data_IF_991744034695
#
_entry.id   IF_991744034695
#
_cell.length_a   1.000
_cell.length_b   1.000
_cell.length_c   1.000
_cell.angle_alpha   90.00
_cell.angle_beta   90.00
_cell.angle_gamma   90.00
#
_symmetry.space_group_name_H-M   'P 1'
#
loop_
_entity.id
_entity.type
_entity.pdbx_description
1 polymer ?
#
# COMPACT_ATOMS: atom_id res chain seq x y z
N UNK A 1 0.57 -9.52 16.91
CA UNK A 1 0.30 -7.96 16.69
C UNK A 1 1.26 -8.18 14.76
N UNK A 2 -0.03 -7.98 14.20
CA UNK A 2 0.02 -7.39 12.72
C UNK A 2 0.33 -6.14 12.25
N UNK A 3 1.81 -6.01 11.08
CA UNK A 3 1.66 -4.04 10.88
C UNK A 3 1.24 -3.92 9.74
N UNK A 4 0.33 -3.02 9.35
CA UNK A 4 0.76 -2.63 7.81
C UNK A 4 1.81 -2.24 7.48
N UNK A 5 3.00 -2.10 7.64
CA UNK A 5 4.22 -1.94 7.30
C UNK A 5 5.30 -1.50 8.56
N UNK A 6 6.46 -1.86 8.07
CA UNK A 6 7.60 -1.77 8.98
C UNK A 6 8.05 -0.96 9.57
N UNK A 7 7.66 0.44 9.62
CA UNK A 7 7.83 1.39 10.66
C UNK A 7 6.90 1.19 11.99
N UNK A 8 5.65 0.71 11.89
CA UNK A 8 5.22 0.58 13.47
C UNK A 8 5.62 -0.72 13.91
N UNK A 9 6.38 -2.01 13.08
CA UNK A 9 6.64 -2.75 14.02
C UNK A 9 8.06 -2.18 14.08
N UNK A 10 9.19 -2.31 13.98
CA UNK A 10 10.19 -1.36 14.48
C UNK A 10 10.06 -0.61 15.19
N UNK A 11 8.76 0.52 15.17
CA UNK A 11 8.90 1.49 16.86
C UNK A 11 8.42 0.09 18.21
N UNK A 12 8.75 -1.12 17.75
CA UNK A 12 7.99 -1.81 19.20
C UNK A 12 8.72 -2.95 19.37
N UNK A 13 10.06 -2.56 18.34
CA UNK A 13 10.80 -3.75 18.52
C UNK A 13 12.73 -3.39 18.70
N UNK A 14 12.67 -3.67 19.66
CA UNK A 14 14.18 -3.57 20.54
C UNK A 14 15.77 -3.78 20.08
N UNK A 15 14.91 -4.73 18.43
CA UNK A 15 16.04 -5.06 18.02
C UNK A 15 16.62 -4.20 16.26
N UNK A 16 15.14 -3.46 16.47
CA UNK A 16 15.03 -2.34 15.11
C UNK A 16 16.62 -1.55 15.52
N UNK A 17 16.91 -0.49 14.07
CA UNK A 17 17.76 0.60 14.24
C UNK A 17 17.04 1.59 15.37
N UNK A 18 18.12 2.58 15.34
CA UNK A 18 17.68 3.65 16.81
C UNK A 18 16.95 4.68 15.96
N UNK A 19 16.96 4.64 14.85
CA UNK A 19 16.25 5.62 13.74
C UNK A 19 14.61 4.88 13.68
N UNK A 20 14.26 3.74 13.98
CA UNK A 20 13.33 2.82 13.66
C UNK A 20 12.51 2.79 14.69
N UNK A 21 13.28 2.42 16.68
CA UNK A 21 12.56 2.69 17.51
C UNK A 21 13.08 3.73 18.56
N UNK A 22 12.77 5.09 18.52
CA UNK A 22 13.33 6.09 18.92
C UNK A 22 13.14 6.37 19.79
N UNK A 23 12.33 5.73 20.48
CA UNK A 23 11.72 5.57 22.21
C UNK A 23 12.01 4.05 22.75
N UNK A 24 13.01 3.26 21.97
CA UNK A 24 13.39 2.34 22.90
C UNK A 24 12.92 1.37 23.08
N UNK A 25 11.58 1.02 22.70
CA UNK A 25 10.25 0.30 23.16
C UNK A 25 10.94 -1.40 22.81
N UNK A 26 10.48 -1.69 24.13
CA UNK A 26 10.81 -3.51 23.49
C UNK A 26 9.65 -4.19 24.20
N UNK A 27 8.95 -4.11 22.92
CA UNK A 27 7.21 -5.35 22.73
C UNK A 27 7.30 -6.45 21.79
N UNK A 28 8.30 -6.51 21.23
CA UNK A 28 8.02 -7.05 20.03
C UNK A 28 8.92 -8.51 20.59
N UNK A 29 8.20 -9.81 20.65
CA UNK A 29 9.72 -10.83 20.93
C UNK A 29 9.98 -11.36 19.14
N UNK A 30 11.39 -10.55 18.90
CA UNK A 30 12.18 -10.47 17.79
C UNK A 30 12.28 -12.15 17.43
N UNK A 31 12.34 -13.00 17.93
CA UNK A 31 12.71 -14.01 17.45
C UNK A 31 11.23 -14.57 16.93
N UNK A 32 10.12 -14.09 17.06
CA UNK A 32 8.47 -14.72 16.40
C UNK A 32 8.47 -13.80 15.39
N UNK A 33 9.02 -12.79 14.68
CA UNK A 33 9.50 -11.44 13.85
C UNK A 33 9.03 -12.58 13.12
N UNK A 34 8.42 -12.26 11.64
CA UNK A 34 8.52 -12.90 10.47
C UNK A 34 7.51 -11.34 9.47
N UNK A 35 8.21 -11.54 8.05
CA UNK A 35 7.42 -11.00 7.07
C UNK A 35 6.34 -11.99 6.59
N UNK A 36 5.35 -11.41 6.93
CA UNK A 36 4.26 -12.47 6.51
C UNK A 36 3.14 -12.32 5.08
N UNK A 37 3.71 -10.98 5.13
CA UNK A 37 2.34 -10.72 3.41
C UNK A 37 3.34 -9.13 2.92
N UNK A 38 2.82 -9.60 1.35
CA UNK A 38 3.59 -8.03 0.83
C UNK A 38 2.24 -8.18 0.10
N UNK A 39 1.66 -6.31 0.02
CA UNK A 39 0.61 -5.59 -0.64
C UNK A 39 0.75 -5.04 -1.74
N UNK A 40 0.43 -4.64 -2.90
CA UNK A 40 0.78 -4.27 -4.04
C UNK A 40 0.55 -2.67 -4.32
N UNK A 41 1.15 -1.92 -4.76
CA UNK A 41 0.34 -0.46 -5.18
C UNK A 41 -0.11 -0.54 -6.24
N UNK A 42 -0.88 -0.31 -6.90
CA UNK A 42 -2.06 -0.68 -8.14
C UNK A 42 -2.52 0.46 -8.59
N UNK A 43 -2.30 0.59 -10.09
CA UNK A 43 -3.00 1.65 -10.85
C UNK A 43 -4.32 1.14 -11.23
N UNK A 44 -5.47 2.37 -11.17
CA UNK A 44 -6.85 1.80 -11.45
C UNK A 44 -7.71 2.97 -12.23
N UNK A 45 -8.31 2.56 -13.08
CA UNK A 45 -8.90 3.24 -13.93
C UNK A 45 -10.68 3.04 -13.68
N UNK A 46 -11.34 3.54 -14.07
CA UNK A 46 -13.15 3.70 -14.24
C UNK A 46 -13.03 2.41 -14.97
N UNK A 47 -14.41 1.65 -14.51
CA UNK A 47 -14.40 0.90 -16.32
C UNK A 47 -14.80 1.59 -17.32
N UNK A 48 -14.57 0.96 -18.18
CA UNK A 48 -14.89 1.39 -19.33
C UNK A 48 -14.37 2.69 -19.68
N UNK A 49 -13.52 3.15 -19.30
CA UNK A 49 -12.38 4.09 -19.41
C UNK A 49 -11.77 4.30 -20.90
N UNK A 50 -12.50 4.84 -21.79
CA UNK A 50 -11.30 5.26 -22.83
C UNK A 50 -9.99 6.26 -23.12
N UNK A 51 -9.33 6.47 -21.93
CA UNK A 51 -8.19 7.32 -21.66
C UNK A 51 -7.25 6.61 -22.26
N UNK A 52 -7.02 5.54 -22.62
CA UNK A 52 -5.83 4.81 -23.04
C UNK A 52 -4.79 4.39 -21.61
N UNK A 53 -5.02 4.67 -20.66
CA UNK A 53 -4.15 4.47 -19.16
C UNK A 53 -4.58 3.07 -18.77
N UNK A 54 -3.30 2.76 -19.66
CA UNK A 54 -3.30 0.71 -19.05
C UNK A 54 -1.82 0.49 -17.96
N UNK A 55 -1.08 1.07 -18.00
CA UNK A 55 0.42 1.30 -17.33
C UNK A 55 0.45 2.87 -16.50
N UNK A 56 1.54 2.72 -15.62
CA UNK A 56 2.10 3.35 -14.94
C UNK A 56 3.09 4.63 -15.82
N UNK A 57 3.49 3.93 -16.97
CA UNK A 57 4.16 4.87 -18.10
C UNK A 57 3.20 5.74 -18.80
N UNK A 58 1.68 4.98 -19.30
CA UNK A 58 1.18 5.70 -20.02
C UNK A 58 0.03 6.80 -18.73
N UNK A 59 0.00 6.77 -17.72
CA UNK A 59 -0.42 7.34 -16.79
C UNK A 59 0.57 8.20 -16.86
N UNK A 60 1.80 8.42 -16.80
CA UNK A 60 2.99 9.37 -16.40
C UNK A 60 3.20 10.46 -17.90
N UNK A 61 2.98 9.57 -18.68
CA UNK A 61 2.66 10.60 -20.10
C UNK A 61 1.21 11.47 -20.11
N UNK A 62 0.20 10.92 -19.60
CA UNK A 62 -0.59 11.71 -19.47
C UNK A 62 -0.98 12.79 -18.46
N UNK A 63 -0.12 12.40 -17.22
CA UNK A 63 -0.05 13.49 -15.94
C UNK A 63 1.38 14.81 -16.71
N UNK A 64 1.77 14.10 -17.14
CA UNK A 64 2.89 15.65 -18.30
C UNK A 64 2.15 16.32 -19.27
N UNK A 65 1.17 15.66 -19.47
CA UNK A 65 0.16 15.94 -20.72
C UNK A 65 -0.65 17.28 -20.01
N UNK A 66 -1.08 17.03 -18.72
CA UNK A 66 -2.09 17.92 -17.89
C UNK A 66 -3.37 17.49 -18.65
N UNK A 67 -4.01 16.22 -19.37
CA UNK A 67 -4.81 16.56 -19.54
C UNK A 67 -5.92 15.00 -19.12
N UNK A 68 -6.29 15.19 -18.03
CA UNK A 68 -6.48 14.01 -17.09
C UNK A 68 -6.99 14.44 -15.55
N UNK A 69 -7.97 13.92 -15.23
CA UNK A 69 -7.95 13.89 -13.38
C UNK A 69 -7.18 12.38 -12.40
N UNK A 70 -6.48 13.14 -11.91
CA UNK A 70 -6.06 11.85 -11.09
C UNK A 70 -6.27 11.85 -9.84
N UNK A 71 -6.42 10.96 -9.05
CA UNK A 71 -6.68 11.24 -7.38
C UNK A 71 -5.98 9.94 -6.65
N UNK A 72 -5.03 10.60 -5.48
CA UNK A 72 -4.03 10.28 -4.90
C UNK A 72 -4.22 10.13 -3.30
N UNK A 73 -4.18 9.21 -2.48
CA UNK A 73 -3.76 9.64 -0.81
C UNK A 73 -3.55 10.80 -0.86
N UNK A 74 -3.78 11.84 0.36
CA UNK A 74 -3.07 12.60 0.75
C UNK A 74 -1.34 12.07 1.82
N UNK A 75 -0.52 12.97 1.84
CA UNK A 75 0.60 13.09 2.55
C UNK A 75 0.54 11.68 3.75
N UNK A 76 -0.68 12.26 4.64
CA UNK A 76 -1.00 11.13 5.84
C UNK A 76 -1.37 9.65 5.41
N UNK A 77 -2.03 9.11 4.54
CA UNK A 77 -2.31 8.39 3.92
C UNK A 77 -1.18 7.04 2.64
N UNK A 78 -1.11 6.15 3.96
CA UNK A 78 -0.30 5.51 3.53
C UNK A 78 0.70 5.24 1.96
N UNK A 79 -1.12 5.44 1.30
CA UNK A 79 -0.55 4.34 -0.17
C UNK A 79 -0.39 6.03 -0.79
N UNK A 80 -0.34 7.24 -0.38
CA UNK A 80 -0.32 8.53 -0.99
C UNK A 80 1.44 8.29 -1.13
N UNK A 81 2.19 7.89 0.47
CA UNK A 81 3.33 8.23 0.40
C UNK A 81 3.78 7.31 -0.49
N UNK A 82 3.35 6.11 -1.25
CA UNK A 82 4.04 5.76 -2.24
C UNK A 82 3.65 6.26 -3.91
N UNK A 83 2.30 6.89 -3.59
CA UNK A 83 2.38 7.25 -4.67
C UNK A 83 2.73 8.19 -5.24
N UNK A 84 3.52 9.06 -3.73
CA UNK A 84 4.61 10.21 -4.17
C UNK A 84 5.94 9.86 -4.52
N UNK A 85 6.35 8.06 -4.12
CA UNK A 85 7.73 7.98 -4.96
C UNK A 85 7.58 7.34 -5.86
N UNK A 86 6.08 6.79 -6.54
CA UNK A 86 5.94 6.85 -7.97
C UNK A 86 5.81 8.16 -8.92
N UNK A 87 5.29 8.94 -8.58
CA UNK A 87 5.16 10.53 -9.16
C UNK A 87 7.29 11.14 -9.60
N UNK A 88 7.91 10.56 -7.83
CA UNK A 88 9.21 11.17 -8.20
C UNK A 88 9.55 10.43 -9.35
N UNK A 89 9.78 8.67 -9.39
CA UNK A 89 10.37 7.84 -10.22
C UNK A 89 10.38 8.59 -11.45
N UNK A 90 9.04 9.07 -11.79
CA UNK A 90 9.20 9.82 -12.99
C UNK A 90 9.26 11.13 -13.27
N UNK A 91 9.89 11.69 -13.03
CA UNK A 91 10.21 12.69 -12.53
C UNK A 91 8.46 14.03 -12.99
N UNK A 92 7.78 13.53 -11.95
CA UNK A 92 6.99 14.62 -11.52
C UNK A 92 6.64 15.11 -10.39
N UNK A 93 6.52 16.74 -10.34
CA UNK A 93 6.29 17.88 -9.67
C UNK A 93 4.29 17.34 -9.15
N UNK A 94 4.61 17.03 -7.77
CA UNK A 94 3.01 16.86 -7.53
C UNK A 94 2.19 18.30 -7.36
N UNK A 95 3.42 18.77 -6.68
CA UNK A 95 2.71 20.16 -6.46
C UNK A 95 2.42 21.39 -7.19
N UNK A 96 3.23 21.14 -9.19
CA UNK A 96 2.85 21.54 -9.76
C UNK A 96 1.39 21.37 -10.46
N UNK A 97 1.17 19.58 -10.36
CA UNK A 97 0.32 18.91 -11.28
C UNK A 97 -1.33 19.38 -9.62
N UNK A 98 -0.88 19.51 -8.90
CA UNK A 98 -2.17 20.06 -7.71
C UNK A 98 -2.29 21.42 -8.29
N UNK A 99 -1.64 22.00 -8.38
CA UNK A 99 -1.81 23.70 -8.73
C UNK A 99 -2.28 23.92 -10.36
N UNK A 100 -2.03 22.70 -10.82
CA UNK A 100 -2.63 22.66 -12.31
C UNK A 100 -4.13 22.24 -12.09
N UNK A 101 -4.22 21.44 -11.07
CA UNK A 101 -5.54 21.16 -10.98
C UNK A 101 -6.04 19.34 -11.56
N UNK A 102 -5.14 18.93 -12.07
CA UNK A 102 -4.82 17.52 -12.26
C UNK A 102 -4.50 16.60 -11.28
N UNK A 103 -4.45 16.86 -9.56
CA UNK A 103 -4.46 16.07 -8.91
C UNK A 103 -5.46 16.31 -8.21
N UNK A 104 -6.21 15.50 -7.86
CA UNK A 104 -7.15 15.30 -5.96
C UNK A 104 -6.63 14.48 -5.23
N UNK A 105 -7.14 14.64 -3.90
CA UNK A 105 -6.64 14.17 -2.88
C UNK A 105 -7.99 13.26 -2.44
N UNK A 106 -7.53 12.07 -1.64
CA UNK A 106 -8.39 10.94 -0.50
C UNK A 106 -7.58 11.62 0.67
N UNK A 107 -8.46 11.96 1.51
CA UNK A 107 -8.16 11.69 3.05
C UNK A 107 -7.95 10.40 3.48
N UNK A 108 -8.50 9.40 2.82
CA UNK A 108 -8.01 7.88 2.90
C UNK A 108 -8.44 7.08 1.86
N UNK A 109 -8.09 5.75 2.00
CA UNK A 109 -7.84 4.95 0.74
C UNK A 109 -8.82 5.07 0.11
N UNK A 110 -10.27 4.72 0.96
CA UNK A 110 -11.57 4.64 0.36
C UNK A 110 -11.97 5.43 -0.23
N UNK A 111 -11.96 7.11 0.02
CA UNK A 111 -12.16 7.99 -0.88
C UNK A 111 -11.45 8.23 -2.23
N UNK A 112 -10.61 7.29 -2.55
CA UNK A 112 -9.94 7.14 -3.77
C UNK A 112 -10.51 6.30 -4.42
N UNK A 113 -10.65 5.29 -4.17
CA UNK A 113 -11.54 4.13 -4.66
C UNK A 113 -12.71 4.10 -5.27
N UNK A 114 -13.65 5.53 -4.06
CA UNK A 114 -14.81 6.01 -4.14
C UNK A 114 -15.06 6.99 -6.03
N UNK A 115 -13.64 7.58 -5.97
CA UNK A 115 -13.54 8.75 -7.30
C UNK A 115 -13.65 7.71 -8.49
N UNK A 116 -12.73 6.89 -8.02
CA UNK A 116 -12.08 5.87 -9.28
C UNK A 116 -13.58 5.25 -9.96
N UNK A 117 -14.70 4.34 -9.02
CA UNK A 117 -15.64 3.86 -8.67
C UNK A 117 -16.36 4.44 -9.75
N UNK A 118 -16.76 6.11 -8.96
CA UNK A 118 -17.93 7.21 -9.85
C UNK A 118 -17.54 7.98 -10.98
N UNK A 119 -16.18 7.06 -11.43
CA UNK A 119 -15.36 8.20 -12.58
C UNK A 119 -15.54 9.41 -12.38
N UNK A 120 -15.20 9.96 -11.12
CA UNK A 120 -15.11 11.43 -10.81
C UNK A 120 -13.57 11.53 -11.25
N UNK A 121 -12.56 11.05 -11.42
CA UNK A 121 -11.39 10.72 -11.88
C UNK A 121 -11.07 10.02 -13.35
N UNK A 122 -10.23 10.00 -14.21
CA UNK A 122 -9.50 9.21 -15.24
C UNK A 122 -8.74 8.00 -14.26
N UNK A 123 -8.00 8.15 -13.30
CA UNK A 123 -7.27 7.32 -12.44
C UNK A 123 -6.62 7.57 -11.57
N UNK A 124 -6.11 6.61 -10.95
CA UNK A 124 -6.31 6.52 -9.13
C UNK A 124 -5.20 5.46 -8.81
N UNK A 125 -4.26 5.42 -7.76
CA UNK A 125 -3.65 4.73 -7.09
C UNK A 125 -3.77 3.95 -5.76
N UNK A 126 -3.89 3.15 -5.54
CA UNK A 126 -4.64 2.66 -4.60
C UNK A 126 -3.74 1.32 -4.20
N UNK A 127 -4.34 0.32 -3.06
CA UNK A 127 -3.66 -1.11 -2.73
C UNK A 127 -4.33 -1.95 -2.77
N UNK A 128 -3.41 -2.89 -4.20
CA UNK A 128 -4.46 -4.34 -4.16
C UNK A 128 -5.51 -4.84 -3.92
N UNK A 129 -5.42 -4.47 -2.63
CA UNK A 129 -6.59 -5.13 -1.46
C UNK A 129 -7.73 -4.30 -1.18
N UNK A 130 -7.37 -3.02 -1.82
CA UNK A 130 -8.25 -2.03 -1.54
C UNK A 130 -9.27 -2.04 -3.02
N UNK A 131 -8.24 -2.39 -3.97
CA UNK A 131 -8.94 -2.40 -5.41
C UNK A 131 -10.35 -3.65 -5.19
N UNK A 132 -9.49 -4.56 -4.89
CA UNK A 132 -10.60 -5.64 -4.97
C UNK A 132 -11.56 -5.70 -3.80
N UNK A 133 -11.41 -4.93 -2.62
CA UNK A 133 -12.48 -4.64 -1.99
C UNK A 133 -13.87 -3.59 -2.38
N UNK A 134 -13.34 -2.99 -3.18
CA UNK A 134 -14.34 -1.67 -4.14
C UNK A 134 -14.50 -2.71 -5.40
N UNK A 135 -14.26 -3.48 -5.86
CA UNK A 135 -14.68 -3.95 -6.92
C UNK A 135 -13.83 -3.71 -8.51
N UNK A 136 -13.43 -2.92 -7.98
CA UNK A 136 -12.09 -2.67 -9.08
C UNK A 136 -10.52 -3.48 -9.38
N UNK A 137 -10.63 -3.53 -11.05
CA UNK A 137 -9.43 -4.40 -11.73
C UNK A 137 -8.54 -3.26 -11.71
N UNK A 138 -7.41 -3.53 -11.47
CA UNK A 138 -5.97 -2.48 -11.42
C UNK A 138 -6.29 -3.07 -13.11
N UNK A 139 -4.98 -1.75 -13.72
CA UNK A 139 -4.88 -1.99 -14.92
C UNK A 139 -2.89 -1.96 -15.09
N UNK A 140 -2.43 -1.85 -14.08
CA UNK A 140 -1.07 -1.93 -14.16
C UNK A 140 -0.46 -2.15 -12.34
N UNK A 141 0.87 -2.46 -11.86
CA UNK A 141 1.24 -2.72 -10.92
C UNK A 141 2.43 -2.53 -10.47
N UNK A 142 2.21 -1.48 -9.51
CA UNK A 142 4.01 -0.35 -9.32
C UNK A 142 5.17 -1.68 -9.12
N UNK A 143 6.19 -1.37 -9.34
CA UNK A 143 7.37 -1.85 -9.22
C UNK A 143 8.33 -1.87 -7.93
N UNK A 144 8.94 -2.91 -7.83
CA UNK A 144 9.77 -2.32 -6.47
C UNK A 144 10.58 -0.98 -6.93
N UNK A 145 10.65 -0.56 -7.93
CA UNK A 145 11.90 0.48 -8.01
C UNK A 145 11.24 1.80 -8.03
N UNK A 146 10.11 1.83 -8.48
CA UNK A 146 8.74 2.81 -8.57
C UNK A 146 8.80 3.23 -7.11
N UNK A 147 8.33 2.39 -5.94
CA UNK A 147 7.93 3.09 -4.78
C UNK A 147 8.32 2.14 -3.43
N UNK A 148 9.18 1.43 -3.24
CA UNK A 148 9.40 -0.06 -3.24
C UNK A 148 8.38 -1.50 -2.51
N UNK A 149 8.60 -2.20 -1.26
CA UNK A 149 7.75 -3.18 -0.85
C UNK A 149 6.55 -2.50 -0.02
N UNK A 150 5.97 -2.99 -0.10
CA UNK A 150 4.46 -2.73 1.03
C UNK A 150 4.63 -3.87 2.22
N UNK A 151 5.84 -4.44 2.88
CA UNK A 151 5.64 -5.50 3.80
C UNK A 151 4.74 -5.64 5.27
N UNK A 152 3.84 -6.30 5.52
CA UNK A 152 3.29 -6.46 6.53
C UNK A 152 3.92 -7.74 7.38
N UNK A 153 4.91 -7.14 8.60
CA UNK A 153 4.98 -8.21 9.06
C UNK A 153 4.17 -8.19 10.31
N UNK A 154 4.63 -9.56 10.90
CA UNK A 154 3.66 -10.38 12.39
C UNK A 154 4.76 -10.68 13.52
N UNK A 155 4.33 -10.62 14.42
CA UNK A 155 5.23 -11.00 15.50
C UNK A 155 4.33 -11.16 16.83
N UNK A 156 4.97 -12.23 17.89
CA UNK A 156 4.24 -12.22 18.69
C UNK A 156 5.04 -11.10 19.88
N UNK A 157 3.69 -10.43 20.96
CA UNK A 157 4.11 -9.03 21.30
C UNK A 157 4.75 -10.48 23.29
N UNK A 158 5.69 -9.95 23.70
CA UNK A 158 6.68 -10.15 24.84
C UNK A 158 5.70 -9.99 25.83
N UNK A 159 4.56 -9.10 26.51
CA UNK A 159 3.37 -9.39 27.34
C UNK A 159 2.13 -10.05 26.89
N UNK A 160 2.17 -10.55 25.49
CA UNK A 160 1.04 -11.64 25.33
C UNK A 160 0.68 -12.35 26.31
N UNK A 161 -0.69 -12.26 26.69
CA UNK A 161 -0.92 -13.39 27.86
C UNK A 161 -1.18 -15.11 27.34
N UNK A 162 -1.33 -15.33 26.06
CA UNK A 162 -1.23 -16.37 25.25
C UNK A 162 -0.58 -16.60 24.15
N UNK A 163 0.48 -16.71 24.95
CA UNK A 163 1.72 -16.24 23.92
C UNK A 163 2.08 -17.48 23.06
N UNK A 164 2.27 -18.64 23.37
CA UNK A 164 1.95 -20.02 23.02
C UNK A 164 0.74 -19.91 21.78
N UNK A 165 -0.18 -19.70 21.89
CA UNK A 165 -1.71 -19.81 21.46
C UNK A 165 -0.96 -18.81 20.48
N UNK A 166 -0.14 -17.24 20.51
CA UNK A 166 -0.70 -16.79 19.55
C UNK A 166 0.63 -17.03 18.47
N UNK A 167 2.16 -17.69 19.15
CA UNK A 167 2.99 -18.81 17.92
C UNK A 167 2.24 -19.40 17.59
N UNK A 168 1.49 -20.30 17.37
CA UNK A 168 0.31 -21.43 17.15
C UNK A 168 -0.33 -20.90 15.66
N UNK A 169 -0.80 -19.65 16.05
CA UNK A 169 -1.79 -18.86 15.45
C UNK A 169 -0.56 -17.97 13.89
N UNK A 170 0.37 -17.56 14.18
CA UNK A 170 1.51 -17.36 13.27
C UNK A 170 1.81 -18.34 12.53
N UNK A 171 2.26 -19.31 13.09
CA UNK A 171 2.63 -20.30 12.11
C UNK A 171 1.20 -21.10 11.38
N UNK A 172 0.29 -20.92 11.92
CA UNK A 172 -0.93 -21.04 11.18
C UNK A 172 -1.11 -20.07 10.18
N UNK A 173 -0.71 -18.87 10.10
CA UNK A 173 -0.81 -17.57 9.14
C UNK A 173 0.22 -17.78 7.98
N UNK A 174 1.15 -18.81 8.38
CA UNK A 174 2.33 -19.16 7.47
C UNK A 174 1.92 -20.45 6.43
N UNK A 175 0.16 -20.77 6.68
CA UNK A 175 0.30 -22.07 6.09
C UNK A 175 -0.10 -21.88 4.85
N UNK A 176 0.17 -23.27 3.66
CA UNK A 176 -0.43 -22.73 2.27
C UNK A 176 -2.26 -22.42 2.33
N UNK A 177 -2.75 -22.60 3.34
CA UNK A 177 -4.29 -22.57 3.10
C UNK A 177 -4.33 -21.34 3.84
N UNK A 178 -3.70 -20.43 4.66
CA UNK A 178 -3.83 -19.33 4.73
C UNK A 178 -3.24 -18.36 3.43
N UNK A 179 -1.89 -18.94 3.15
CA UNK A 179 -1.60 -18.40 1.85
C UNK A 179 -2.41 -17.97 0.83
N UNK A 180 -3.55 -19.49 0.66
CA UNK A 180 -4.70 -18.97 -0.47
C UNK A 180 -5.89 -18.37 -0.55
N UNK A 181 -5.88 -18.05 1.09
CA UNK A 181 -7.03 -16.67 1.70
C UNK A 181 -6.26 -15.76 1.41
N UNK A 182 -4.94 -15.22 1.82
CA UNK A 182 -4.89 -13.49 1.40
C UNK A 182 -4.63 -14.06 -0.05
N UNK A 183 -4.08 -14.54 -0.75
CA UNK A 183 -4.12 -14.07 -2.28
C UNK A 183 -5.44 -13.86 -3.24
N UNK A 184 -5.98 -14.80 -2.24
CA UNK A 184 -7.54 -14.58 -2.76
C UNK A 184 -7.92 -13.10 -2.34
N UNK A 185 -7.93 -12.43 -1.45
CA UNK A 185 -7.99 -11.00 -1.46
C UNK A 185 -6.74 -10.01 -1.89
N UNK A 186 -6.18 -10.48 -2.86
CA UNK A 186 -4.98 -9.08 -3.28
C UNK A 186 -3.43 -9.13 -2.64
N UNK A 187 -3.22 -10.26 -1.36
CA UNK A 187 -2.13 -10.22 -0.64
C UNK A 187 -1.03 -10.58 -1.27
N UNK A 188 0.36 -11.24 -1.50
CA UNK A 188 0.80 -11.71 -1.49
C UNK A 188 1.50 -12.58 -0.71
N UNK A 189 1.31 -13.62 0.08
CA UNK A 189 1.77 -14.44 1.02
C UNK A 189 3.81 -14.67 0.75
N UNK A 190 4.30 -14.95 1.79
CA UNK A 190 6.20 -14.47 1.92
C UNK A 190 6.61 -15.97 2.48
#
# INVERSE_FOLDING_TARGET
FISAGQKQMNQLDSTASAEGNTEGLDFVDAESRVDLLENKVVLCVPEGSDKGIDSFDSLAEHLKAEDILFCMGNSDVPVGQYTQKILAYYDLDEAALAAAGVITYGSNVKEVTTQISEASVDAGVVYCTDAYSAGLTPVDEATKEMCGQVIYPAAVMKNALHAEAAKEFLAYLRTDKAATVFESVGFTAL
#
